data_IF_083606646809
#
_entry.id   IF_083606646809
#
_cell.length_a   1.000
_cell.length_b   1.000
_cell.length_c   1.000
_cell.angle_alpha   90.00
_cell.angle_beta   90.00
_cell.angle_gamma   90.00
#
_symmetry.space_group_name_H-M   'P 1'
#
loop_
_entity.id
_entity.type
_entity.pdbx_description
1 polymer ?
#
# COMPACT_ATOMS: atom_id res chain seq x y z
N UNK A 1 -29.74 -25.10 4.48
CA UNK A 1 -29.13 -23.63 4.22
C UNK A 1 -27.99 -23.27 4.73
N UNK A 2 -26.53 -22.89 4.42
CA UNK A 2 -25.79 -22.53 5.44
C UNK A 2 -25.99 -20.86 5.64
N UNK A 3 -25.89 -20.74 6.87
CA UNK A 3 -25.96 -19.20 7.66
C UNK A 3 -24.99 -18.42 6.96
N UNK A 4 -25.81 -17.45 5.66
CA UNK A 4 -25.16 -16.54 5.14
C UNK A 4 -24.56 -15.26 6.20
N UNK A 5 -22.95 -15.63 6.18
CA UNK A 5 -22.40 -15.03 7.66
C UNK A 5 -22.62 -13.15 7.18
N UNK A 6 -23.20 -12.50 8.39
CA UNK A 6 -23.22 -11.53 7.36
C UNK A 6 -21.79 -10.65 7.41
N UNK A 7 -20.76 -10.88 7.76
CA UNK A 7 -19.70 -10.48 7.43
C UNK A 7 -19.14 -9.89 6.14
N UNK A 8 -18.10 -8.99 6.01
CA UNK A 8 -17.94 -8.63 4.96
C UNK A 8 -16.34 -9.21 4.63
N UNK A 9 -15.73 -10.06 5.32
CA UNK A 9 -14.53 -11.13 5.42
C UNK A 9 -14.39 -12.09 6.29
N UNK A 10 -13.84 -12.90 6.05
CA UNK A 10 -13.48 -14.12 6.93
C UNK A 10 -13.35 -13.25 8.84
N UNK A 11 -11.99 -12.69 8.39
CA UNK A 11 -11.56 -11.67 9.79
C UNK A 11 -12.23 -10.83 10.47
N UNK A 12 -13.70 -10.73 9.38
CA UNK A 12 -14.40 -9.64 10.13
C UNK A 12 -15.18 -9.81 11.61
N UNK A 13 -14.45 -9.36 12.97
CA UNK A 13 -14.66 -9.35 13.88
C UNK A 13 -15.97 -8.65 14.45
N UNK A 14 -16.51 -9.40 15.84
CA UNK A 14 -17.85 -9.76 16.24
C UNK A 14 -17.84 -8.34 16.85
N UNK A 15 -17.68 -7.45 16.74
CA UNK A 15 -17.55 -6.43 17.04
C UNK A 15 -18.21 -5.33 16.40
N UNK A 16 -19.30 -4.20 17.40
CA UNK A 16 -20.07 -3.23 16.39
C UNK A 16 -18.78 -2.41 16.48
N UNK A 17 -19.39 -0.75 15.85
CA UNK A 17 -19.04 0.56 15.31
C UNK A 17 -18.32 0.31 15.29
N UNK A 18 -17.53 1.73 15.81
CA UNK A 18 -15.61 2.13 14.91
C UNK A 18 -14.93 1.22 14.93
N UNK A 19 -14.82 0.49 15.99
CA UNK A 19 -13.47 -0.21 16.43
C UNK A 19 -13.24 -1.28 15.26
N UNK A 20 -14.28 -2.07 15.52
CA UNK A 20 -14.65 -2.91 13.76
C UNK A 20 -14.14 -2.53 12.53
N UNK A 21 -15.06 -1.05 12.11
CA UNK A 21 -14.80 -0.35 11.20
C UNK A 21 -13.04 0.03 10.70
N UNK A 22 -12.51 0.33 11.42
CA UNK A 22 -11.18 0.87 11.42
C UNK A 22 -10.42 -0.65 11.62
N UNK A 23 -10.36 -1.82 12.11
CA UNK A 23 -9.86 -3.23 11.76
C UNK A 23 -10.39 -3.89 10.84
N UNK A 24 -11.49 -3.51 9.84
CA UNK A 24 -11.92 -3.81 8.76
C UNK A 24 -11.64 -3.04 7.64
N UNK A 25 -11.05 -1.76 7.32
CA UNK A 25 -10.15 -0.68 7.05
C UNK A 25 -8.55 -0.71 6.99
N UNK A 26 -8.86 -1.03 8.09
CA UNK A 26 -6.82 -1.74 8.13
C UNK A 26 -6.42 -3.46 7.04
N UNK A 27 -7.65 -3.54 6.67
CA UNK A 27 -7.63 -4.95 6.08
C UNK A 27 -6.51 -5.93 6.62
N UNK A 28 -6.17 -5.92 7.59
CA UNK A 28 -5.04 -6.65 8.32
C UNK A 28 -4.52 -8.18 7.79
N UNK A 29 -5.22 -9.08 6.73
CA UNK A 29 -4.45 -9.91 6.13
C UNK A 29 -3.60 -9.31 4.68
N UNK A 30 -4.52 -8.32 4.11
CA UNK A 30 -4.47 -8.18 2.78
C UNK A 30 -2.96 -6.87 3.03
N UNK A 31 -3.19 -6.33 4.38
CA UNK A 31 -1.93 -5.16 4.35
C UNK A 31 -0.63 -5.75 5.11
N UNK A 32 -0.97 -6.77 5.58
CA UNK A 32 0.48 -7.65 5.83
C UNK A 32 0.92 -8.78 4.57
N UNK A 33 0.07 -9.26 3.75
CA UNK A 33 0.58 -9.57 2.54
C UNK A 33 1.13 -8.57 1.31
N UNK A 34 0.82 -7.53 1.56
CA UNK A 34 1.24 -6.30 0.77
C UNK A 34 2.38 -5.84 1.24
N UNK A 35 3.03 -5.99 2.52
CA UNK A 35 3.91 -5.38 2.97
C UNK A 35 5.08 -6.31 2.98
N UNK A 36 4.45 -7.70 3.26
CA UNK A 36 5.26 -8.82 3.07
C UNK A 36 6.32 -8.82 1.70
N UNK A 37 5.98 -8.18 0.60
CA UNK A 37 6.80 -7.96 -0.66
C UNK A 37 7.94 -7.28 -0.31
N UNK A 38 8.00 -6.11 0.60
CA UNK A 38 8.88 -5.13 0.80
C UNK A 38 10.47 -5.78 1.31
N UNK A 39 10.03 -7.12 2.81
CA UNK A 39 11.36 -7.52 2.71
C UNK A 39 11.79 -8.53 1.69
N UNK A 40 10.97 -9.15 0.93
CA UNK A 40 11.43 -10.19 0.11
C UNK A 40 12.43 -8.87 -0.86
N UNK A 41 12.13 -7.76 -1.64
CA UNK A 41 12.33 -7.27 -2.35
C UNK A 41 13.81 -6.57 -1.64
N UNK A 42 13.82 -6.05 -0.14
CA UNK A 42 15.42 -5.57 0.75
C UNK A 42 16.38 -6.69 0.31
N UNK A 43 15.80 -8.22 1.12
CA UNK A 43 16.50 -9.62 1.08
C UNK A 43 17.39 -9.50 -0.38
N UNK A 44 16.75 -9.31 -1.51
CA UNK A 44 17.38 -9.15 -3.01
C UNK A 44 18.46 -8.32 -2.85
N UNK A 45 19.01 -7.86 -1.88
CA UNK A 45 19.84 -6.60 -2.23
C UNK A 45 21.12 -7.08 -1.65
N UNK A 46 22.55 -6.67 -1.99
CA UNK A 46 23.54 -7.26 -1.54
C UNK A 46 23.68 -7.09 0.04
N UNK A 47 23.28 -6.17 0.33
CA UNK A 47 23.43 -5.92 1.63
C UNK A 47 22.61 -4.85 2.51
N UNK A 48 21.66 -5.60 3.65
CA UNK A 48 20.94 -4.88 4.79
C UNK A 48 21.05 -3.88 5.43
N UNK A 49 19.90 -2.80 4.77
CA UNK A 49 20.05 -1.72 6.08
C UNK A 49 18.44 -1.57 6.35
N UNK A 50 18.97 -1.96 7.60
CA UNK A 50 17.46 -2.29 8.52
C UNK A 50 16.75 -0.76 8.77
N UNK A 51 17.34 0.07 8.81
CA UNK A 51 16.84 1.26 8.82
C UNK A 51 16.01 1.72 7.75
N UNK A 52 16.77 1.23 6.75
CA UNK A 52 16.12 1.71 5.46
C UNK A 52 14.60 0.65 5.37
N UNK A 53 14.43 -0.06 5.90
CA UNK A 53 13.99 -1.32 6.07
C UNK A 53 12.27 -1.04 6.50
N UNK A 54 12.55 -0.56 7.69
CA UNK A 54 11.85 0.07 8.38
C UNK A 54 10.76 1.56 7.60
N UNK A 55 12.13 2.09 7.49
CA UNK A 55 11.35 3.27 6.86
C UNK A 55 10.63 3.17 6.01
N UNK A 56 10.86 1.85 4.97
CA UNK A 56 10.27 1.54 3.70
C UNK A 56 8.87 0.98 3.72
N UNK A 57 8.95 -0.36 5.18
CA UNK A 57 7.78 -0.21 5.84
C UNK A 57 6.83 0.57 5.61
N UNK A 58 7.25 1.60 7.13
CA UNK A 58 6.29 2.80 7.27
C UNK A 58 5.63 3.20 6.23
N UNK A 59 6.19 3.87 4.89
CA UNK A 59 6.06 4.29 3.95
C UNK A 59 4.92 3.83 3.30
N UNK A 60 5.21 2.55 2.87
CA UNK A 60 4.04 1.70 2.39
C UNK A 60 3.07 1.01 3.38
N UNK A 61 2.61 1.09 4.73
CA UNK A 61 2.02 0.86 5.44
C UNK A 61 1.21 2.06 5.63
N UNK A 62 1.33 3.67 5.74
CA UNK A 62 0.85 4.48 5.44
C UNK A 62 0.40 4.75 4.00
N UNK A 63 1.20 4.88 3.41
CA UNK A 63 0.16 5.06 1.65
C UNK A 63 -0.67 4.07 1.12
N UNK A 64 -0.22 2.82 1.31
CA UNK A 64 -0.84 1.61 0.65
C UNK A 64 -1.96 0.77 1.96
N UNK A 65 -1.29 0.72 3.18
CA UNK A 65 -2.48 -0.18 4.19
C UNK A 65 -3.32 1.08 4.90
N UNK A 66 -3.03 2.00 4.79
CA UNK A 66 -4.38 2.94 5.45
C UNK A 66 -4.63 4.06 4.49
N UNK A 67 -3.27 5.01 3.73
CA UNK A 67 -4.02 5.24 2.44
C UNK A 67 -5.18 5.05 1.54
N UNK A 68 -4.67 3.98 0.79
CA UNK A 68 -5.40 3.12 -0.44
C UNK A 68 -6.73 2.25 0.07
N UNK A 69 -7.03 2.23 1.59
CA UNK A 69 -7.83 1.84 1.82
C UNK A 69 -8.95 2.68 2.62
N UNK A 70 -8.36 3.81 2.72
CA UNK A 70 -9.22 4.89 2.70
C UNK A 70 -10.08 5.51 1.41
N UNK A 71 -9.39 5.85 0.02
CA UNK A 71 -9.31 5.98 -1.16
C UNK A 71 -10.63 4.77 -1.44
N UNK A 72 -10.53 3.46 -1.29
CA UNK A 72 -11.03 2.55 -1.76
C UNK A 72 -12.53 2.54 -0.89
N UNK A 73 -12.42 2.23 0.37
CA UNK A 73 -13.83 3.06 0.76
C UNK A 73 -14.39 3.88 0.90
N UNK A 74 -13.67 5.33 0.35
CA UNK A 74 -14.54 6.49 -0.40
C UNK A 74 -15.17 6.07 -2.00
N UNK A 75 -14.99 4.81 -2.74
CA UNK A 75 -15.12 4.45 -3.46
C UNK A 75 -16.31 3.16 -3.57
N UNK A 76 -17.22 3.52 -3.29
CA UNK A 76 -18.62 2.60 -3.10
C UNK A 76 -18.80 1.64 -1.76
N UNK A 77 -18.17 1.88 -0.69
CA UNK A 77 -17.97 1.30 0.27
C UNK A 77 -17.76 -0.32 0.45
N UNK A 78 -16.35 -0.75 -0.64
CA UNK A 78 -16.40 -2.40 -0.91
C UNK A 78 -16.24 -3.04 1.15
N UNK A 79 -15.61 -2.62 1.80
CA UNK A 79 -15.44 -3.13 3.33
C UNK A 79 -17.14 -2.78 4.34
N UNK A 80 -18.05 -1.85 3.65
CA UNK A 80 -19.24 -1.35 4.10
C UNK A 80 -18.80 -0.54 5.48
N UNK A 81 -18.05 -0.42 5.93
CA UNK A 81 -17.97 0.71 6.80
C UNK A 81 -18.98 1.91 7.23
N UNK A 82 -18.65 2.25 8.52
CA UNK A 82 -19.80 3.53 8.73
C UNK A 82 -18.84 4.97 8.89
N UNK A 83 -17.37 4.29 8.86
CA UNK A 83 -16.84 6.08 9.04
C UNK A 83 -17.39 7.06 7.88
N UNK A 84 -17.21 8.18 8.61
CA UNK A 84 -18.01 9.36 7.76
C UNK A 84 -16.65 9.73 6.47
N UNK A 85 -16.97 9.98 5.47
CA UNK A 85 -16.15 10.34 4.21
C UNK A 85 -15.27 11.27 4.38
N UNK A 86 -15.14 12.54 5.04
CA UNK A 86 -14.68 13.29 5.63
C UNK A 86 -13.62 12.59 6.76
N UNK A 87 -13.98 11.93 7.25
CA UNK A 87 -12.89 10.73 8.38
C UNK A 87 -11.81 10.26 7.70
N UNK A 88 -12.26 9.75 6.37
CA UNK A 88 -11.45 8.96 5.39
C UNK A 88 -10.51 9.61 4.34
N UNK A 89 -11.20 10.71 4.08
CA UNK A 89 -9.94 11.47 3.41
C UNK A 89 -8.89 12.73 4.64
N UNK A 90 -9.25 12.62 5.49
CA UNK A 90 -8.45 13.05 6.57
C UNK A 90 -7.43 12.10 6.59
N UNK A 91 -7.85 11.01 7.45
CA UNK A 91 -7.21 10.08 7.43
C UNK A 91 -5.91 9.51 6.23
N UNK A 92 -6.65 9.16 5.01
CA UNK A 92 -6.24 8.64 4.09
C UNK A 92 -5.40 10.28 3.22
N UNK A 93 -5.41 11.30 3.30
CA UNK A 93 -4.65 12.38 3.27
C UNK A 93 -3.46 12.56 3.91
N UNK A 94 -3.57 12.32 5.24
CA UNK A 94 -2.50 12.79 6.36
C UNK A 94 -1.81 11.25 6.07
N UNK A 95 -2.30 9.74 6.10
CA UNK A 95 -1.27 8.69 5.88
C UNK A 95 -0.44 9.29 5.11
N UNK A 96 -1.25 9.23 3.42
CA UNK A 96 -0.50 9.70 2.10
C UNK A 96 0.63 10.52 2.35
N UNK A 97 0.55 11.75 2.95
CA UNK A 97 0.95 12.98 3.11
C UNK A 97 2.17 12.50 4.00
N UNK A 98 2.22 11.31 4.93
CA UNK A 98 3.21 10.68 5.89
C UNK A 98 3.90 9.88 4.73
N UNK A 99 3.75 9.22 4.10
CA UNK A 99 4.38 8.49 3.16
C UNK A 99 5.43 8.90 2.32
N UNK A 100 4.74 10.25 1.75
CA UNK A 100 5.49 11.33 0.94
C UNK A 100 6.43 12.01 1.48
N UNK A 101 5.99 12.21 2.22
CA UNK A 101 7.04 13.01 3.93
C UNK A 101 8.52 11.94 3.81
N UNK A 102 8.25 10.68 4.46
CA UNK A 102 8.90 10.05 4.92
C UNK A 102 10.14 9.55 3.29
N UNK A 103 9.14 9.07 1.68
CA UNK A 103 9.79 9.61 0.73
C UNK A 103 11.03 10.15 0.09
N UNK A 104 10.56 11.87 0.35
CA UNK A 104 11.05 12.89 -0.03
C UNK A 104 12.28 13.50 0.63
N UNK A 105 12.16 12.97 2.42
CA UNK A 105 13.11 13.25 3.16
C UNK A 105 14.38 12.77 3.73
N UNK A 106 13.88 10.91 3.48
CA UNK A 106 14.52 9.99 4.11
C UNK A 106 15.27 9.48 2.87
N UNK A 107 14.39 9.27 1.54
CA UNK A 107 14.26 8.55 1.05
C UNK A 107 15.43 9.49 -0.49
N UNK A 108 15.17 10.53 -0.89
CA UNK A 108 15.23 11.34 -1.88
C UNK A 108 17.21 11.93 -1.33
N UNK A 109 17.29 11.54 -0.06
CA UNK A 109 18.74 11.83 0.48
C UNK A 109 19.74 10.88 0.06
N UNK A 110 19.22 9.24 0.25
CA UNK A 110 19.72 8.44 -0.29
C UNK A 110 19.82 8.20 -2.09
N UNK A 111 18.61 8.27 -2.37
CA UNK A 111 18.67 8.29 -4.12
C UNK A 111 17.59 8.98 -4.87
N UNK A 112 18.11 9.68 -5.65
CA UNK A 112 16.95 10.27 -6.60
C UNK A 112 15.97 9.34 -7.20
N UNK A 113 16.81 7.94 -7.60
CA UNK A 113 15.06 7.05 -7.99
C UNK A 113 14.36 6.57 -7.22
N UNK A 114 14.13 7.09 -5.85
CA UNK A 114 12.87 7.22 -5.44
C UNK A 114 12.12 8.13 -5.83
N UNK A 115 12.15 9.08 -6.60
CA UNK A 115 11.39 9.99 -6.97
C UNK A 115 10.28 9.61 -7.65
N UNK A 116 10.75 8.51 -9.04
CA UNK A 116 9.44 8.25 -9.70
C UNK A 116 8.61 6.92 -8.84
N UNK A 117 9.28 7.01 -8.19
CA UNK A 117 8.68 5.89 -6.99
C UNK A 117 7.24 6.12 -6.44
N UNK A 118 8.12 7.26 -5.94
CA UNK A 118 6.83 8.15 -4.71
C UNK A 118 5.75 8.93 -5.89
N UNK A 119 5.93 9.09 -6.77
CA UNK A 119 5.28 9.79 -8.08
C UNK A 119 4.29 8.65 -8.97
N UNK A 120 4.31 7.51 -8.79
CA UNK A 120 3.77 6.70 -9.36
C UNK A 120 3.01 6.06 -8.29
N UNK A 121 3.85 5.76 -6.86
CA UNK A 121 3.02 5.24 -5.85
C UNK A 121 1.90 6.03 -5.67
N UNK A 122 2.03 7.73 -5.49
CA UNK A 122 1.09 8.40 -4.87
C UNK A 122 -0.38 7.91 -5.72
N UNK A 123 0.39 8.24 -7.33
CA UNK A 123 -1.21 8.04 -9.07
C UNK A 123 -1.62 6.69 -8.32
N UNK A 124 -0.90 6.17 -8.45
CA UNK A 124 -1.84 4.27 -8.52
C UNK A 124 -2.86 4.23 -7.34
N UNK A 125 -2.02 5.13 -6.36
CA UNK A 125 -3.36 4.97 -4.61
C UNK A 125 -4.57 4.90 -5.12
N UNK A 126 -4.38 6.49 -6.16
CA UNK A 126 -6.01 7.20 -6.72
C UNK A 126 -6.41 6.62 -7.74
N UNK A 127 -5.62 6.29 -8.64
CA UNK A 127 -5.74 5.96 -10.32
C UNK A 127 -6.76 4.31 -10.00
N UNK A 128 -5.85 3.29 -8.92
CA UNK A 128 -6.86 1.99 -8.34
C UNK A 128 -8.02 1.87 -7.92
N UNK A 129 -7.54 2.56 -6.90
CA UNK A 129 -8.53 2.77 -5.64
C UNK A 129 -10.05 3.33 -5.73
N UNK A 130 -10.01 4.29 -6.41
CA UNK A 130 -10.95 5.41 -7.03
C UNK A 130 -11.19 5.17 -8.46
N UNK A 131 -10.85 4.07 -8.92
CA UNK A 131 -11.19 3.73 -10.20
C UNK A 131 -11.12 4.96 -11.28
N UNK A 132 -10.34 5.50 -10.85
CA UNK A 132 -9.88 6.90 -12.06
C UNK A 132 -9.72 6.06 -13.63
N UNK A 133 -9.92 6.78 -14.34
CA UNK A 133 -9.67 6.64 -16.32
C UNK A 133 -10.42 5.34 -16.17
N UNK A 134 -11.81 5.17 -15.91
CA UNK A 134 -12.53 4.38 -15.99
C UNK A 134 -12.19 2.45 -15.37
N UNK A 135 -11.53 2.79 -14.56
CA UNK A 135 -11.13 1.35 -14.41
C UNK A 135 -9.84 0.46 -14.88
N UNK A 136 -9.27 1.67 -16.12
CA UNK A 136 -8.01 1.04 -16.97
C UNK A 136 -6.71 0.16 -15.49
N UNK A 137 -7.05 1.06 -14.50
CA UNK A 137 -5.63 0.68 -13.82
C UNK A 137 -5.99 -0.06 -12.73
N UNK A 138 -7.49 -0.30 -12.50
CA UNK A 138 -8.25 -1.47 -11.69
C UNK A 138 -8.13 -3.26 -12.49
N UNK A 139 -7.42 -3.76 -12.87
CA UNK A 139 -7.20 -4.70 -13.30
C UNK A 139 -6.26 -5.98 -12.83
N UNK A 140 -6.33 -7.49 -12.66
CA UNK A 140 -5.48 -8.41 -12.30
C UNK A 140 -3.74 -7.94 -12.60
N UNK A 141 -3.85 -7.27 -13.40
CA UNK A 141 -2.59 -6.98 -13.69
C UNK A 141 -1.63 -5.97 -13.40
N UNK A 142 -2.59 -4.87 -12.84
CA UNK A 142 -2.18 -3.59 -12.10
C UNK A 142 -2.32 -4.12 -10.52
N UNK A 143 -3.26 -4.78 -9.83
CA UNK A 143 -3.31 -5.65 -8.95
C UNK A 143 -1.82 -6.13 -8.36
N UNK A 144 -1.03 -6.91 -9.16
CA UNK A 144 0.17 -7.96 -9.46
C UNK A 144 1.14 -6.79 -9.43
N UNK A 145 1.38 -5.88 -10.31
CA UNK A 145 2.21 -5.60 -10.27
C UNK A 145 2.08 -4.15 -9.27
N UNK A 146 1.27 -3.64 -8.97
CA UNK A 146 1.05 -1.85 -7.81
C UNK A 146 1.07 -2.71 -6.01
N UNK A 147 0.51 -3.90 -6.15
CA UNK A 147 0.40 -4.18 -5.01
C UNK A 147 1.42 -5.49 -4.41
N UNK A 148 2.05 -5.79 -5.44
CA UNK A 148 3.07 -6.85 -5.22
C UNK A 148 4.27 -6.92 -5.81
N UNK A 149 4.78 -6.84 -6.76
CA UNK A 149 6.41 -6.08 -7.76
C UNK A 149 6.41 -4.72 -7.20
N UNK A 150 5.73 -4.00 -7.25
CA UNK A 150 5.82 -2.39 -6.91
C UNK A 150 6.61 -2.04 -5.36
N UNK A 151 5.67 -2.96 -4.01
CA UNK A 151 6.53 -2.75 -3.33
C UNK A 151 8.19 -3.19 -3.42
N UNK A 152 8.23 -4.67 -3.55
CA UNK A 152 9.52 -5.53 -3.72
C UNK A 152 10.83 -4.55 -4.65
N UNK A 153 10.19 -3.81 -5.68
CA UNK A 153 11.17 -3.30 -6.56
C UNK A 153 11.87 -1.98 -5.45
N UNK A 154 10.53 -0.84 -4.87
CA UNK A 154 11.01 -0.36 -4.09
C UNK A 154 11.55 -0.06 -3.21
N UNK A 155 11.87 -1.51 -2.25
CA UNK A 155 12.90 -1.63 -1.55
C UNK A 155 13.93 -2.32 -1.64
N UNK A 156 13.81 -2.81 -3.03
CA UNK A 156 15.25 -3.01 -3.70
C UNK A 156 15.68 -1.84 -4.09
N UNK A 157 15.42 -0.91 -4.60
CA UNK A 157 16.08 0.31 -5.03
C UNK A 157 16.81 1.53 -3.78
N UNK A 158 15.65 1.09 -2.68
CA UNK A 158 15.90 1.97 -1.39
C UNK A 158 17.16 1.17 -0.88
N UNK A 159 17.36 0.10 -0.76
CA UNK A 159 18.76 -1.06 -0.31
C UNK A 159 19.80 -0.78 -1.07
N UNK A 160 19.33 -0.46 -2.46
CA UNK A 160 20.58 -0.57 -3.40
C UNK A 160 21.26 0.82 -4.04
N UNK A 161 20.06 2.00 -3.84
CA UNK A 161 20.38 3.17 -4.37
C UNK A 161 20.41 3.62 -6.39
N UNK A 162 20.11 2.01 -6.53
CA UNK A 162 20.26 1.97 -8.14
C UNK A 162 19.18 1.46 -8.91
N UNK A 163 19.23 1.84 -10.03
CA UNK A 163 18.01 0.78 -11.11
C UNK A 163 18.53 0.06 -12.19
N UNK A 164 18.54 -1.13 -11.97
CA UNK A 164 19.14 -2.19 -12.83
C UNK A 164 18.22 -3.31 -13.42
N UNK A 165 18.88 -3.87 -14.59
CA UNK A 165 18.08 -4.85 -14.89
C UNK A 165 17.44 -5.89 -13.86
N UNK A 166 18.22 -5.85 -12.71
CA UNK A 166 17.89 -6.86 -11.59
C UNK A 166 16.35 -6.69 -11.12
N UNK A 167 15.82 -5.75 -11.19
CA UNK A 167 14.73 -5.17 -11.17
C UNK A 167 13.03 -5.79 -11.73
N UNK A 168 13.56 -6.36 -12.98
CA UNK A 168 13.06 -7.08 -13.56
C UNK A 168 12.48 -8.56 -13.21
N UNK A 169 14.21 -9.80 -12.22
CA UNK A 169 13.43 -10.10 -11.53
C UNK A 169 13.07 -10.12 -10.52
N UNK A 170 13.62 -9.25 -10.03
CA UNK A 170 12.86 -8.76 -8.25
C UNK A 170 11.14 -8.24 -8.37
N UNK A 171 10.43 -7.67 -9.68
CA UNK A 171 9.20 -7.85 -10.16
C UNK A 171 8.71 -8.91 -10.09
N UNK A 172 9.44 -10.48 -10.73
CA UNK A 172 7.86 -11.52 -10.78
C UNK A 172 8.75 -12.23 -10.06
N UNK A 173 9.63 -12.19 -8.36
CA UNK A 173 9.84 -12.87 -7.53
C UNK A 173 8.56 -12.81 -6.92
#
# INVERSE_FOLDING_TARGET
>A
MAKQTTGVAWYDVKAKGWLRDFVILLHPPYTLWHLSYIPIGAALAPAMNWQTLGWTLLAFFLGMGIGAHCADELRGRPLRTKIPGWILVLLGGLSLSGAVYIGVTIGLKETIWILPLIIFGVFIVFAYNLELFRGFFHTNFWFGFAWGAFPAMTAYVAQTHTVSPALILVAVA
#
